data_IF_231918297605
#
_entry.id   IF_231918297605
#
_cell.length_a   1.000
_cell.length_b   1.000
_cell.length_c   1.000
_cell.angle_alpha   90.00
_cell.angle_beta   90.00
_cell.angle_gamma   90.00
#
_symmetry.space_group_name_H-M   'P 1'
#
loop_
_entity.id
_entity.type
_entity.pdbx_description
1 polymer ?
#
# COMPACT_ATOMS: atom_id res chain seq x y z
N UNK A 1 2.94 11.13 5.73
CA UNK A 1 3.16 10.11 4.94
C UNK A 1 1.49 9.69 4.61
N UNK A 2 0.20 9.98 4.94
CA UNK A 2 -0.95 9.61 4.57
C UNK A 2 -0.86 11.33 3.02
N UNK A 3 -0.71 11.70 3.20
CA UNK A 3 -0.63 12.59 2.14
C UNK A 3 0.41 13.45 1.54
N UNK A 4 1.65 12.69 1.70
CA UNK A 4 2.84 13.10 1.57
C UNK A 4 2.93 14.34 0.10
N UNK A 5 3.75 15.17 -0.21
CA UNK A 5 3.03 15.92 -1.23
C UNK A 5 3.88 15.29 -2.43
N UNK A 6 5.21 14.46 -2.53
CA UNK A 6 5.42 14.24 -3.94
C UNK A 6 4.87 12.66 -4.05
N UNK A 7 3.98 11.99 -3.16
CA UNK A 7 3.20 10.97 -3.77
C UNK A 7 1.54 10.57 -3.77
N UNK A 8 1.26 12.44 -3.07
CA UNK A 8 -0.28 11.86 -3.07
C UNK A 8 -0.93 12.26 -4.42
N UNK A 9 -0.61 13.11 -5.35
CA UNK A 9 -1.27 13.10 -6.32
C UNK A 9 -0.59 12.12 -7.17
N UNK A 10 0.10 11.51 -7.24
CA UNK A 10 0.18 9.68 -7.89
C UNK A 10 -0.78 9.00 -7.10
N UNK A 11 -1.02 8.92 -5.82
CA UNK A 11 -2.28 7.78 -5.21
C UNK A 11 -3.64 8.00 -5.50
N UNK A 12 -3.44 9.52 -6.11
CA UNK A 12 -5.14 10.08 -6.52
C UNK A 12 -4.91 9.52 -8.14
N UNK A 13 -4.32 9.84 -8.80
CA UNK A 13 -4.09 9.58 -10.36
C UNK A 13 -4.57 7.96 -10.48
N UNK A 14 -4.06 7.36 -9.11
CA UNK A 14 -4.07 5.92 -9.40
C UNK A 14 -5.48 5.44 -8.90
N UNK A 15 -5.71 5.66 -7.54
CA UNK A 15 -6.90 5.09 -7.40
C UNK A 15 -8.68 6.05 -7.68
N UNK A 16 -8.04 7.64 -7.97
CA UNK A 16 -9.09 8.22 -7.82
C UNK A 16 -9.05 8.90 -6.32
N UNK A 17 -10.32 10.12 -6.52
CA UNK A 17 -10.35 11.00 -5.14
C UNK A 17 -11.33 10.33 -3.90
N UNK A 18 -12.12 9.05 -4.28
CA UNK A 18 -13.00 8.39 -3.46
C UNK A 18 -12.38 7.56 -2.79
N UNK A 19 -10.87 7.59 -2.15
CA UNK A 19 -9.76 6.81 -1.97
C UNK A 19 -9.87 6.60 -0.02
N UNK A 20 -8.91 5.95 0.85
CA UNK A 20 -9.11 6.08 2.13
C UNK A 20 -7.95 4.94 2.18
N UNK A 21 -7.25 5.14 3.52
CA UNK A 21 -6.32 4.50 3.95
C UNK A 21 -7.27 3.56 5.02
N UNK A 22 -6.17 2.16 4.29
CA UNK A 22 -7.37 1.02 4.80
C UNK A 22 -6.08 0.17 5.57
N UNK A 23 -5.16 0.77 5.74
CA UNK A 23 -4.41 0.38 6.99
C UNK A 23 -2.57 0.68 7.14
N UNK A 24 -1.91 0.34 7.80
CA UNK A 24 -0.51 0.85 8.08
C UNK A 24 0.61 -0.17 8.63
N UNK A 25 1.40 -0.64 8.20
CA UNK A 25 2.71 -1.70 8.80
C UNK A 25 3.78 -1.28 8.66
N UNK A 26 4.35 -0.67 10.05
CA UNK A 26 6.02 -0.58 10.36
C UNK A 26 6.86 -2.23 10.21
N UNK A 27 7.30 -2.04 9.37
CA UNK A 27 8.14 -3.34 9.01
C UNK A 27 9.57 -3.12 9.64
N UNK A 28 10.14 -3.66 10.81
CA UNK A 28 11.36 -4.32 11.47
C UNK A 28 11.80 -4.92 10.75
N UNK A 29 13.18 -4.79 10.12
CA UNK A 29 13.98 -6.42 9.86
C UNK A 29 15.14 -6.42 10.30
N UNK A 30 15.21 -7.48 11.69
CA UNK A 30 16.80 -7.89 12.12
C UNK A 30 17.59 -8.70 10.77
N UNK A 31 18.94 -9.26 11.29
CA UNK A 31 19.45 -10.25 10.82
C UNK A 31 18.53 -11.26 11.18
N UNK A 32 18.38 -12.34 9.46
CA UNK A 32 17.96 -13.03 9.36
C UNK A 32 18.60 -14.08 7.94
N UNK A 33 18.67 -15.26 8.11
CA UNK A 33 19.40 -16.20 7.39
C UNK A 33 17.64 -16.51 6.33
N UNK A 34 16.18 -16.56 6.76
CA UNK A 34 15.94 -17.13 6.87
C UNK A 34 14.75 -16.15 6.08
N UNK A 35 13.86 -16.63 4.72
CA UNK A 35 13.18 -15.37 3.95
C UNK A 35 11.87 -15.20 4.92
N UNK A 36 11.76 -14.11 5.61
CA UNK A 36 10.83 -13.41 6.33
C UNK A 36 9.42 -13.90 6.14
N UNK A 37 9.38 -13.75 4.77
CA UNK A 37 7.92 -13.31 4.13
C UNK A 37 8.08 -14.53 2.96
N UNK A 38 7.07 -15.57 2.41
CA UNK A 38 7.16 -16.31 1.34
C UNK A 38 6.18 -15.32 -0.07
N UNK A 39 6.94 -15.79 -0.87
CA UNK A 39 6.04 -15.27 -2.09
C UNK A 39 4.66 -15.51 -1.87
N UNK A 40 4.34 -14.63 -2.48
CA UNK A 40 2.79 -13.83 -2.12
C UNK A 40 1.67 -13.25 -2.70
N UNK A 41 0.71 -12.66 -3.16
CA UNK A 41 -0.21 -11.93 -3.39
C UNK A 41 -0.79 -11.29 -2.07
N UNK A 42 -1.20 -10.34 -2.13
CA UNK A 42 -2.19 -9.48 -0.79
C UNK A 42 -3.82 -9.75 -1.19
N UNK A 43 -4.12 -10.38 0.05
CA UNK A 43 -5.48 -10.50 0.45
C UNK A 43 -5.58 -12.06 0.27
N UNK A 44 -4.77 -12.39 -0.49
CA UNK A 44 -4.62 -14.19 -0.60
C UNK A 44 -5.90 -14.45 -1.97
N UNK A 45 -6.60 -15.96 -1.32
CA UNK A 45 -7.66 -15.85 -2.60
C UNK A 45 -8.65 -14.70 -3.19
N UNK A 46 -9.14 -14.31 -1.67
CA UNK A 46 -10.36 -13.31 -2.16
C UNK A 46 -9.97 -12.17 -3.17
N UNK A 47 -8.71 -11.97 -3.15
CA UNK A 47 -8.33 -10.56 -3.99
C UNK A 47 -7.30 -10.91 -5.48
N UNK A 48 -6.81 -11.98 -5.22
CA UNK A 48 -5.77 -12.46 -6.27
C UNK A 48 -6.24 -12.77 -7.65
N UNK A 49 -7.99 -13.30 -7.35
CA UNK A 49 -8.17 -13.31 -8.72
C UNK A 49 -9.15 -12.22 -9.35
N UNK A 50 -9.19 -11.11 -8.53
CA UNK A 50 -9.32 -9.62 -8.95
C UNK A 50 -8.19 -8.81 -9.88
N UNK A 51 -8.11 -9.43 -11.41
CA UNK A 51 -7.07 -9.46 -12.24
C UNK A 51 -7.75 -7.49 -12.33
N UNK A 52 -6.30 -6.57 -12.61
CA UNK A 52 -6.55 -4.96 -12.84
C UNK A 52 -6.03 -5.11 -14.33
N UNK A 53 -7.17 -4.59 -15.04
CA UNK A 53 -7.30 -4.57 -16.73
C UNK A 53 -6.45 -2.95 -16.73
N UNK A 54 -5.99 -2.73 -18.20
CA UNK A 54 -5.73 -1.54 -18.85
C UNK A 54 -6.80 -0.42 -18.03
N UNK A 55 -5.95 0.46 -17.98
CA UNK A 55 -7.14 2.02 -17.72
C UNK A 55 -8.82 1.34 -16.33
N UNK A 56 -8.10 0.46 -15.63
CA UNK A 56 -9.47 0.66 -14.32
C UNK A 56 -8.39 0.58 -13.09
N UNK A 57 -9.44 1.09 -12.65
CA UNK A 57 -8.53 1.74 -11.23
C UNK A 57 -8.58 0.23 -10.49
N UNK A 58 -7.75 0.21 -9.79
CA UNK A 58 -7.24 -0.82 -8.73
C UNK A 58 -8.23 -1.04 -7.37
N UNK A 59 -8.92 -2.05 -6.94
CA UNK A 59 -9.22 -2.23 -5.63
C UNK A 59 -8.47 -1.30 -4.36
N UNK A 60 -7.50 -1.74 -4.42
CA UNK A 60 -6.43 -1.09 -3.55
C UNK A 60 -4.66 -1.45 -3.89
N UNK A 61 -3.99 -0.73 -3.21
CA UNK A 61 -2.43 -0.68 -3.30
C UNK A 61 -1.96 -0.80 -2.24
N UNK A 62 -0.87 -0.66 -2.05
CA UNK A 62 0.54 -0.50 -0.86
C UNK A 62 1.35 0.87 -1.74
N UNK A 63 1.85 1.25 -0.76
CA UNK A 63 3.16 2.47 -0.94
C UNK A 63 3.55 1.88 0.32
N UNK A 64 5.55 1.25 0.14
CA UNK A 64 6.35 1.14 0.83
C UNK A 64 7.53 2.17 1.08
N UNK A 65 6.97 2.88 1.98
CA UNK A 65 7.88 4.15 2.57
C UNK A 65 9.96 3.08 3.08
N UNK A 66 10.88 3.28 2.50
CA UNK A 66 12.37 2.82 3.04
C UNK A 66 12.59 4.06 4.10
N UNK A 67 12.76 3.83 4.99
CA UNK A 67 12.95 4.40 6.39
C UNK A 67 14.52 4.67 6.88
N UNK A 68 15.47 3.42 6.23
CA UNK A 68 16.46 3.14 5.97
C UNK A 68 16.93 2.36 5.02
N UNK A 69 18.37 2.75 4.46
CA UNK A 69 19.24 2.63 3.18
C UNK A 69 18.96 1.00 2.70
N UNK A 70 19.05 0.37 1.76
CA UNK A 70 19.01 -0.75 0.93
C UNK A 70 19.61 -1.19 -0.28
N UNK A 71 21.21 -0.60 0.22
CA UNK A 71 22.08 -0.70 -0.89
C UNK A 71 22.19 -2.02 -1.53
N UNK A 72 22.05 -3.35 -1.02
CA UNK A 72 22.49 -4.76 -1.69
C UNK A 72 21.82 -5.44 -1.65
N UNK A 73 21.64 -6.58 -2.29
CA UNK A 73 20.66 -8.27 -2.02
C UNK A 73 20.63 -8.38 -0.10
N UNK A 74 19.85 -9.41 0.42
CA UNK A 74 20.04 -10.12 1.32
C UNK A 74 20.20 -9.00 2.53
N UNK A 75 19.88 -8.60 2.29
CA UNK A 75 19.38 -6.52 3.91
C UNK A 75 18.13 -6.19 3.95
N UNK A 76 17.26 -7.93 3.60
CA UNK A 76 15.37 -7.81 3.87
C UNK A 76 15.11 -6.73 2.95
N UNK A 77 15.08 -6.82 1.38
CA UNK A 77 14.49 -6.14 0.39
C UNK A 77 13.42 -6.65 0.15
N UNK A 78 12.45 -5.51 -0.12
CA UNK A 78 11.40 -6.19 -1.44
C UNK A 78 11.52 -6.71 -2.09
N UNK A 79 11.35 -8.37 -2.52
CA UNK A 79 11.47 -8.66 -3.88
C UNK A 79 10.23 -8.67 -4.53
N UNK A 80 10.39 -8.63 -6.23
CA UNK A 80 9.20 -8.84 -6.35
C UNK A 80 9.12 -9.58 -8.06
N UNK A 81 8.18 -9.89 -8.69
CA UNK A 81 8.64 -10.40 -9.99
C UNK A 81 7.88 -9.13 -10.94
N UNK A 82 8.42 -8.74 -11.49
CA UNK A 82 7.99 -7.86 -12.93
C UNK A 82 6.82 -8.24 -13.86
N UNK A 83 5.91 -7.45 -13.50
CA UNK A 83 4.58 -8.51 -14.65
C UNK A 83 3.65 -9.06 -14.42
N UNK A 84 4.09 -9.62 -12.81
CA UNK A 84 3.67 -10.51 -12.31
C UNK A 84 1.99 -10.52 -12.20
N UNK A 85 1.54 -9.34 -11.64
CA UNK A 85 0.47 -8.54 -11.65
C UNK A 85 -0.51 -9.15 -12.53
N UNK A 86 -0.22 -9.64 -13.64
CA UNK A 86 -0.81 -9.81 -15.08
C UNK A 86 -1.16 -11.84 -15.35
N UNK A 87 -0.58 -12.20 -14.22
CA UNK A 87 -0.68 -13.71 -14.15
C UNK A 87 -1.31 -14.37 -12.92
N UNK A 88 -1.65 -15.20 -12.76
CA UNK A 88 -2.79 -16.27 -11.46
C UNK A 88 -1.06 -16.58 -11.04
N UNK A 89 -1.50 -16.31 -9.56
CA UNK A 89 -0.56 -17.06 -8.35
C UNK A 89 -0.76 -18.46 -8.51
N UNK A 90 0.40 -19.22 -8.70
CA UNK A 90 0.30 -20.31 -9.01
C UNK A 90 -0.14 -21.06 -7.25
N UNK A 91 -1.38 -22.00 -7.54
CA UNK A 91 -2.14 -22.37 -6.49
C UNK A 91 -1.46 -23.20 -5.22
N UNK A 92 -0.34 -24.08 -5.66
CA UNK A 92 0.53 -24.47 -4.88
C UNK A 92 1.72 -23.37 -4.23
N UNK A 93 1.70 -22.29 -4.36
CA UNK A 93 2.40 -21.24 -4.42
C UNK A 93 4.02 -21.60 -5.02
N UNK A 94 4.91 -20.55 -4.48
CA UNK A 94 6.25 -20.66 -4.99
C UNK A 94 7.18 -21.03 -4.19
N UNK A 95 7.71 -22.13 -3.87
CA UNK A 95 8.76 -22.67 -3.43
C UNK A 95 9.91 -22.19 -3.27
N UNK A 96 10.25 -22.25 -4.79
CA UNK A 96 11.38 -21.50 -5.35
C UNK A 96 11.40 -19.92 -5.94
N UNK A 97 12.58 -19.51 -5.82
CA UNK A 97 12.60 -18.23 -6.74
C UNK A 97 11.94 -18.18 -7.52
N UNK A 98 10.96 -17.28 -8.09
CA UNK A 98 10.23 -17.38 -9.28
C UNK A 98 11.31 -16.69 -10.61
N UNK A 99 11.34 -17.51 -11.51
CA UNK A 99 11.87 -16.85 -12.60
C UNK A 99 11.70 -14.98 -12.96
N UNK A 100 12.28 -14.36 -13.09
CA UNK A 100 12.70 -13.02 -13.27
C UNK A 100 11.99 -12.45 -11.61
N UNK A 101 12.12 -13.08 -10.68
CA UNK A 101 12.15 -12.43 -9.20
C UNK A 101 13.50 -11.80 -9.25
N UNK A 102 13.25 -10.51 -8.62
CA UNK A 102 14.05 -9.46 -8.20
C UNK A 102 14.32 -8.57 -6.66
N UNK A 103 15.38 -8.48 -6.30
CA UNK A 103 15.30 -7.65 -4.87
C UNK A 103 15.34 -6.28 -5.21
N UNK A 104 14.94 -5.14 -4.78
CA UNK A 104 14.71 -3.94 -4.70
C UNK A 104 16.09 -3.25 -4.44
N UNK A 105 16.80 -2.64 -4.51
CA UNK A 105 17.20 -2.14 -3.28
C UNK A 105 16.74 -0.12 -3.45
N UNK A 106 16.71 0.74 -2.54
CA UNK A 106 16.46 1.27 -2.21
C UNK A 106 17.46 2.34 -0.93
N UNK A 107 17.03 3.55 -1.58
CA UNK A 107 17.63 4.87 -0.71
C UNK A 107 16.45 4.67 0.54
N UNK A 108 16.78 5.44 1.87
CA UNK A 108 16.46 5.96 2.86
C UNK A 108 15.20 7.42 2.20
N UNK A 109 14.01 7.33 2.18
CA UNK A 109 13.14 7.57 1.66
C UNK A 109 12.27 7.84 -0.04
N UNK A 110 13.31 6.76 -0.13
CA UNK A 110 12.84 6.15 -1.33
C UNK A 110 10.90 5.16 -1.73
N UNK A 111 10.47 5.24 -2.30
CA UNK A 111 8.89 4.37 -2.15
C UNK A 111 8.84 3.60 -3.10
N UNK A 112 8.13 2.49 -3.13
CA UNK A 112 7.86 1.56 -4.26
C UNK A 112 5.82 1.19 -3.68
N UNK A 113 5.46 1.71 -4.87
CA UNK A 113 3.86 1.76 -5.03
C UNK A 113 3.49 -0.22 -5.79
N UNK A 114 2.97 -0.74 -5.07
CA UNK A 114 2.36 -1.94 -5.57
C UNK A 114 1.42 -2.24 -5.24
N UNK A 115 0.30 -3.04 -6.84
CA UNK A 115 -1.03 -3.34 -6.65
C UNK A 115 -0.99 -4.73 -5.31
N UNK A 116 -2.16 -4.95 -5.41
CA UNK A 116 -2.56 -6.59 -4.12
C UNK A 116 -2.21 -7.84 -5.04
N UNK A 117 -2.15 -7.46 -6.36
CA UNK A 117 -1.81 -8.51 -7.07
C UNK A 117 -0.42 -8.83 -8.04
N UNK A 118 0.82 -7.67 -7.36
CA UNK A 118 2.07 -8.16 -7.80
C UNK A 118 2.58 -9.61 -6.88
N UNK A 119 2.74 -9.95 -7.31
CA UNK A 119 3.74 -11.26 -6.72
C UNK A 119 4.95 -10.10 -6.01
N UNK A 120 5.41 -10.81 -4.50
CA UNK A 120 5.93 -10.01 -3.62
C UNK A 120 6.31 -11.09 -2.57
N UNK A 121 7.97 -10.93 -2.15
CA UNK A 121 8.53 -11.40 -0.88
C UNK A 121 9.33 -10.55 -0.03
N UNK A 122 9.81 -10.98 1.07
CA UNK A 122 10.74 -10.18 1.59
C UNK A 122 12.08 -11.60 1.65
N UNK A 123 13.35 -10.44 1.32
CA UNK A 123 14.62 -11.55 1.49
C UNK A 123 14.99 -11.76 2.83
N UNK A 124 15.97 -12.63 3.10
CA UNK A 124 16.73 -12.60 4.18
C UNK A 124 17.04 -11.07 4.51
N UNK A 125 17.95 -10.92 5.82
CA UNK A 125 18.38 -9.89 6.24
C UNK A 125 20.00 -10.53 6.56
N UNK A 126 20.95 -10.75 5.77
CA UNK A 126 21.93 -11.37 6.16
C UNK A 126 23.12 -10.20 7.08
N UNK A 127 22.43 -8.89 6.89
CA UNK A 127 23.53 -7.65 7.42
C UNK A 127 23.25 -7.62 9.08
N UNK A 128 24.11 -6.95 9.41
CA UNK A 128 23.93 -6.43 10.94
C UNK A 128 22.84 -5.19 11.41
N UNK A 129 23.07 -4.65 10.58
CA UNK A 129 21.82 -3.58 9.82
C UNK A 129 20.58 -3.74 10.41
N UNK A 130 19.32 -2.87 10.96
CA UNK A 130 18.08 -3.62 10.62
C UNK A 130 17.17 -2.60 9.59
N UNK A 131 16.83 -3.27 9.06
CA UNK A 131 15.97 -2.20 7.77
C UNK A 131 14.90 -2.36 8.63
N UNK A 132 14.35 -0.73 8.23
CA UNK A 132 12.99 -0.38 8.79
C UNK A 132 12.16 0.41 7.60
N UNK A 133 11.12 0.50 7.09
CA UNK A 133 10.31 0.73 6.35
C UNK A 133 8.98 0.77 7.17
N UNK A 134 7.82 1.91 6.15
CA UNK A 134 6.52 1.92 6.70
C UNK A 134 5.50 1.45 5.54
N UNK A 135 4.13 0.90 5.55
CA UNK A 135 3.65 0.43 4.23
C UNK A 135 1.96 1.52 4.78
N UNK A 136 1.71 1.69 3.82
CA UNK A 136 0.21 2.48 3.66
C UNK A 136 -0.41 2.04 2.50
N UNK A 137 -1.53 1.26 2.90
CA UNK A 137 -2.62 0.87 1.96
C UNK A 137 -4.01 1.81 1.81
N UNK A 138 -3.90 1.99 0.45
CA UNK A 138 -4.67 2.93 -0.04
C UNK A 138 -6.06 2.32 -0.82
N UNK A 139 -7.00 2.33 -0.34
CA UNK A 139 -7.99 1.44 -1.29
C UNK A 139 -9.28 2.38 -1.48
N UNK A 140 -10.37 2.24 -2.25
CA UNK A 140 -11.93 2.49 -2.39
C UNK A 140 -12.46 2.90 -1.32
N UNK A 141 -13.45 3.85 -1.40
CA UNK A 141 -13.37 4.36 0.40
C UNK A 141 -15.18 3.36 0.43
N UNK A 142 -15.47 3.22 -0.26
CA UNK A 142 -16.29 1.65 0.20
C UNK A 142 -16.13 0.36 0.75
N UNK A 143 -14.51 -0.02 0.50
CA UNK A 143 -13.67 -1.01 1.14
C UNK A 143 -13.81 -1.02 2.34
N UNK A 144 -13.46 -1.99 3.21
CA UNK A 144 -13.65 -2.00 5.35
C UNK A 144 -12.31 -2.28 5.46
N UNK A 145 -11.25 -1.18 6.16
CA UNK A 145 -10.07 -0.96 6.28
C UNK A 145 -9.61 -2.30 7.20
N UNK A 146 -8.76 -2.69 7.16
CA UNK A 146 -7.90 -4.27 7.71
C UNK A 146 -7.65 -3.99 8.70
N UNK A 147 -6.76 -3.08 9.41
CA UNK A 147 -6.14 -3.05 10.74
C UNK A 147 -7.12 -1.84 11.94
N UNK A 148 -8.46 -1.51 11.35
CA UNK A 148 -9.19 -0.38 12.59
C UNK A 148 -10.35 -0.77 11.78
N UNK A 149 -10.90 -0.50 12.53
CA UNK A 149 -13.05 -0.21 12.46
C UNK A 149 -13.05 1.57 12.07
N UNK A 150 -12.59 1.81 12.93
CA UNK A 150 -12.73 3.71 13.55
C UNK A 150 -11.88 3.83 14.30
N UNK A 151 -10.94 5.57 13.41
CA UNK A 151 -9.40 5.47 13.59
C UNK A 151 -10.37 6.19 15.40
N UNK A 152 -9.12 5.87 16.29
CA UNK A 152 -9.75 6.32 17.79
C UNK A 152 -9.67 8.52 17.54
N UNK A 153 -10.91 8.84 18.32
CA UNK A 153 -11.31 10.04 18.59
C UNK A 153 -9.34 11.30 18.44
N UNK A 154 -9.07 10.63 19.58
CA UNK A 154 -7.57 11.02 19.55
C UNK A 154 -6.33 11.30 18.50
N UNK A 155 -6.50 10.14 17.82
CA UNK A 155 -5.68 10.24 16.28
C UNK A 155 -6.15 11.41 15.51
N UNK A 156 -8.02 11.10 15.27
CA UNK A 156 -8.51 12.46 14.82
C UNK A 156 -8.18 13.64 14.50
N UNK A 157 -8.07 13.99 15.73
CA UNK A 157 -7.82 15.17 16.56
C UNK A 157 -6.42 15.95 16.04
N UNK A 158 -5.80 15.53 16.17
CA UNK A 158 -4.14 15.98 15.36
C UNK A 158 -4.33 16.01 13.93
N UNK A 159 -5.14 15.06 12.57
CA UNK A 159 -4.91 15.22 11.80
C UNK A 159 -5.64 16.06 10.93
N UNK A 160 -5.25 16.73 9.70
CA UNK A 160 -6.10 17.59 8.47
C UNK A 160 -7.32 16.77 8.27
N UNK A 161 -7.69 17.76 7.72
CA UNK A 161 -9.32 17.65 7.41
C UNK A 161 -9.54 16.58 6.47
N UNK A 162 -8.12 16.39 5.24
CA UNK A 162 -7.48 15.49 4.45
C UNK A 162 -7.09 14.04 4.86
N UNK A 163 -6.33 14.04 5.99
CA UNK A 163 -6.36 13.20 6.88
C UNK A 163 -6.94 12.57 7.26
N UNK A 164 -7.97 13.38 7.87
CA UNK A 164 -8.84 12.85 8.87
C UNK A 164 -9.83 12.35 7.68
N UNK A 165 -10.31 12.39 6.55
CA UNK A 165 -11.00 12.13 5.54
C UNK A 165 -10.44 10.48 5.12
N UNK A 166 -9.14 10.61 5.10
CA UNK A 166 -8.27 9.55 4.60
C UNK A 166 -8.25 8.52 5.54
N UNK A 167 -8.51 8.87 6.97
CA UNK A 167 -8.76 7.25 7.99
C UNK A 167 -10.44 7.46 8.09
N UNK A 168 -11.22 7.52 6.93
CA UNK A 168 -12.59 6.92 7.12
C UNK A 168 -13.93 7.61 7.81
N UNK A 169 -13.26 8.80 8.07
CA UNK A 169 -13.85 10.01 8.87
C UNK A 169 -14.84 11.10 7.68
N UNK A 170 -15.72 10.07 7.65
CA UNK A 170 -17.20 10.82 6.81
C UNK A 170 -18.13 11.74 7.63
N UNK A 171 -18.08 11.85 8.95
CA UNK A 171 -18.61 13.17 9.72
C UNK A 171 -19.82 12.55 10.31
N UNK A 172 -20.51 13.11 11.31
CA UNK A 172 -21.11 12.83 12.37
C UNK A 172 -22.69 12.32 11.26
N UNK A 173 -23.20 13.32 9.85
CA UNK A 173 -24.39 13.41 9.16
C UNK A 173 -24.18 11.61 8.25
N UNK A 174 -22.98 10.78 8.27
CA UNK A 174 -22.79 9.77 7.72
C UNK A 174 -24.07 8.90 7.57
N UNK A 175 -24.64 8.77 6.42
CA UNK A 175 -25.71 7.82 6.01
C UNK A 175 -25.20 6.64 5.36
N UNK A 176 -26.33 5.82 5.33
CA UNK A 176 -25.62 4.63 4.85
C UNK A 176 -24.80 4.49 3.25
N UNK A 177 -25.28 5.33 2.83
CA UNK A 177 -24.82 5.62 1.37
C UNK A 177 -23.25 6.62 1.05
N UNK A 178 -22.88 7.36 2.12
CA UNK A 178 -21.94 8.32 2.33
C UNK A 178 -20.55 7.37 1.98
N UNK A 179 -20.34 6.04 1.98
CA UNK A 179 -19.17 5.56 1.81
C UNK A 179 -19.20 5.35 -0.01
N UNK A 180 -20.28 6.14 -0.39
CA UNK A 180 -20.13 5.46 -2.34
C UNK A 180 -20.06 7.05 -2.79
N UNK A 181 -20.75 7.93 -1.76
CA UNK A 181 -20.86 9.29 -3.01
C UNK A 181 -21.08 10.34 -1.16
N UNK A 182 -19.75 10.63 -0.59
CA UNK A 182 -19.99 11.33 0.27
C UNK A 182 -19.75 12.79 -0.58
N UNK A 183 -20.45 13.47 -0.23
CA UNK A 183 -20.93 15.00 -0.77
C UNK A 183 -19.51 16.05 -1.49
N UNK A 184 -18.58 16.15 -0.24
CA UNK A 184 -17.07 16.55 -0.06
C UNK A 184 -15.99 16.26 -0.14
N UNK A 185 -15.81 15.09 -0.64
CA UNK A 185 -14.74 13.88 -0.58
C UNK A 185 -14.07 14.26 -1.80
N UNK A 186 -14.40 15.05 -2.74
CA UNK A 186 -13.50 14.88 -4.00
C UNK A 186 -12.69 16.45 -4.05
N UNK A 187 -13.45 17.85 -3.15
CA UNK A 187 -13.39 18.60 -2.57
C UNK A 187 -12.12 18.57 -1.64
N UNK A 188 -12.51 17.50 -0.54
CA UNK A 188 -11.40 17.39 0.53
C UNK A 188 -10.01 16.96 0.37
N UNK A 189 -10.18 15.91 -0.24
CA UNK A 189 -9.23 15.04 -1.20
C UNK A 189 -8.47 15.77 -2.28
N UNK A 190 -8.64 16.62 -2.64
CA UNK A 190 -8.21 16.85 -4.29
C UNK A 190 -7.70 18.16 -3.67
N UNK A 191 -8.14 19.47 -2.63
CA UNK A 191 -7.68 20.44 -2.05
C UNK A 191 -5.93 20.57 -2.18
N UNK A 192 -5.88 21.77 -3.11
CA UNK A 192 -4.23 22.00 -3.45
C UNK A 192 -3.63 21.18 -4.42
N UNK A 193 -4.04 20.04 -5.09
CA UNK A 193 -3.44 19.34 -5.57
C UNK A 193 -3.66 20.22 -6.96
N UNK A 194 -3.11 20.17 -7.78
CA UNK A 194 -2.92 20.55 -9.30
C UNK A 194 -4.08 19.69 -10.03
N UNK A 195 -5.31 20.20 -10.50
CA UNK A 195 -6.12 19.26 -11.58
C UNK A 195 -5.28 17.96 -12.55
N UNK A 196 -5.64 16.57 -11.71
CA UNK A 196 -5.34 15.63 -12.69
C UNK A 196 -4.91 15.76 -13.90
N UNK A 197 -4.17 15.91 -14.98
CA UNK A 197 -4.68 15.77 -16.34
C UNK A 197 -5.23 14.88 -17.40
#
# INVERSE_FOLDING_TARGET
>A
MLDHPQTFGIIVDLLGPYLQVMGTVLYVRYRSSEMPFAWHTDGGPALRNFRLEPDSQPLNFKIQYFLTDVFAENRGNFCCVPGSHRRDFPEGGLAEWPKGGIQLTAAAGDAVIFTYGLWHAVAPNASAAVRRSVTFRYGQLWTRPWDYVRAPAEVLARLTPRQRRLMGDIGPDGAPGAYYEPQDQRDIILAGIADPA
#
